data_IF_970894874282
#
_entry.id   IF_970894874282
#
_cell.length_a   1.000
_cell.length_b   1.000
_cell.length_c   1.000
_cell.angle_alpha   90.00
_cell.angle_beta   90.00
_cell.angle_gamma   90.00
#
_symmetry.space_group_name_H-M   'P 1'
#
loop_
_entity.id
_entity.type
_entity.pdbx_description
1 polymer ?
#
# COMPACT_ATOMS: atom_id res chain seq x y z
N UNK A 1 12.33 12.16 32.12
CA UNK A 1 10.88 12.97 31.39
C UNK A 1 11.01 12.35 29.78
N UNK A 2 9.57 11.15 29.99
CA UNK A 2 9.51 10.87 28.60
C UNK A 2 8.69 11.60 27.99
N UNK A 3 9.67 11.68 26.50
CA UNK A 3 8.68 12.28 25.00
C UNK A 3 7.81 11.15 24.52
N UNK A 4 6.93 11.32 24.13
CA UNK A 4 6.38 10.42 22.40
C UNK A 4 5.99 11.14 21.67
N UNK A 5 6.75 10.63 20.45
CA UNK A 5 7.23 10.73 19.34
C UNK A 5 6.52 10.12 18.58
N UNK A 6 4.68 11.11 17.75
CA UNK A 6 3.74 10.12 16.58
C UNK A 6 4.92 10.66 15.23
N UNK A 7 5.18 9.63 14.62
CA UNK A 7 5.94 9.30 12.82
C UNK A 7 4.86 9.21 12.26
N UNK A 8 4.60 10.35 11.65
CA UNK A 8 3.62 10.10 10.34
C UNK A 8 4.34 10.37 8.81
N UNK A 9 3.44 9.15 8.49
CA UNK A 9 4.19 9.31 7.04
C UNK A 9 3.72 10.71 6.21
N UNK A 10 4.94 11.28 5.63
CA UNK A 10 4.59 12.47 5.03
C UNK A 10 3.96 12.91 3.45
N UNK A 11 3.57 11.17 2.96
CA UNK A 11 3.24 11.13 1.82
C UNK A 11 3.90 9.70 1.32
N UNK A 12 3.43 9.27 0.02
CA UNK A 12 3.54 8.13 -0.30
C UNK A 12 5.08 7.69 -0.47
N UNK A 13 5.54 6.76 0.22
CA UNK A 13 7.31 6.31 0.34
C UNK A 13 7.47 5.86 -1.16
N UNK A 14 8.62 6.45 -1.90
CA UNK A 14 9.12 5.97 -2.88
C UNK A 14 10.09 4.82 -3.08
N UNK A 15 10.04 3.86 -3.40
CA UNK A 15 10.82 2.85 -3.46
C UNK A 15 11.55 2.47 -4.13
N UNK A 16 13.08 2.48 -3.64
CA UNK A 16 14.13 2.25 -5.02
C UNK A 16 14.22 0.82 -4.76
N UNK A 17 14.12 0.06 -5.90
CA UNK A 17 14.46 -1.75 -6.15
C UNK A 17 15.09 -1.79 -7.60
N UNK A 18 15.82 -3.05 -7.64
CA UNK A 18 15.68 -3.38 -8.91
C UNK A 18 14.79 -3.92 -10.01
N UNK A 19 14.21 -3.25 -10.86
CA UNK A 19 13.22 -3.38 -11.60
C UNK A 19 13.74 -4.42 -12.50
N UNK A 20 12.68 -5.79 -12.79
CA UNK A 20 12.71 -6.96 -13.72
C UNK A 20 13.17 -6.47 -15.20
N UNK A 21 12.06 -5.80 -15.58
CA UNK A 21 11.85 -5.17 -17.06
C UNK A 21 13.22 -4.28 -17.42
N UNK A 22 13.97 -3.21 -16.46
CA UNK A 22 14.75 -2.35 -16.63
C UNK A 22 16.12 -3.34 -16.37
N UNK A 23 15.81 -4.19 -15.50
CA UNK A 23 17.42 -4.95 -15.29
C UNK A 23 18.40 -3.86 -14.20
N UNK A 24 18.00 -3.05 -13.84
CA UNK A 24 18.51 -2.42 -13.00
C UNK A 24 17.58 -1.49 -12.01
N UNK A 25 18.44 -0.98 -10.75
CA UNK A 25 17.62 -0.05 -10.10
C UNK A 25 17.41 1.03 -10.31
N UNK A 26 15.68 1.13 -9.81
CA UNK A 26 15.03 2.17 -10.60
C UNK A 26 13.48 2.29 -9.25
N UNK A 27 13.43 3.79 -9.46
CA UNK A 27 12.31 4.07 -8.49
C UNK A 27 10.63 3.57 -8.75
N UNK A 28 10.36 3.50 -8.10
CA UNK A 28 8.64 2.52 -7.33
C UNK A 28 7.90 3.97 -7.19
N UNK A 29 6.86 4.18 -7.64
CA UNK A 29 5.75 5.06 -7.31
C UNK A 29 4.79 4.47 -6.88
N UNK A 30 3.32 4.77 -5.91
CA UNK A 30 2.09 3.93 -5.92
C UNK A 30 1.72 4.15 -7.38
N UNK A 31 0.42 3.46 -7.83
CA UNK A 31 -0.37 4.09 -8.61
C UNK A 31 -1.32 3.89 -8.34
N UNK A 32 -1.79 4.57 -6.87
CA UNK A 32 -3.45 4.73 -6.41
C UNK A 32 -4.02 3.26 -6.27
N UNK A 33 -3.76 2.38 -7.28
CA UNK A 33 -4.88 1.32 -7.25
C UNK A 33 -3.90 -0.55 -5.89
N UNK A 34 -5.41 -0.48 -5.74
CA UNK A 34 -5.02 -1.91 -4.39
C UNK A 34 -5.41 -2.85 -5.21
N UNK A 35 -4.99 -4.05 -4.25
CA UNK A 35 -5.29 -5.75 -5.01
C UNK A 35 -5.84 -6.00 -3.67
N UNK A 36 -7.06 -6.70 -3.51
CA UNK A 36 -7.77 -6.86 -2.29
C UNK A 36 -8.44 -8.16 -2.64
N UNK A 37 -7.81 -9.70 -1.78
CA UNK A 37 -8.09 -10.47 -1.63
C UNK A 37 -8.82 -10.72 -0.40
N UNK A 38 -9.67 -11.28 -0.22
CA UNK A 38 -10.51 -12.09 0.74
C UNK A 38 -11.29 -13.91 0.81
N UNK A 39 -10.46 -14.34 1.33
CA UNK A 39 -11.05 -15.81 1.87
C UNK A 39 -11.82 -16.12 3.47
N UNK A 40 -12.18 -16.33 3.25
CA UNK A 40 -13.03 -16.89 5.11
C UNK A 40 -12.86 -15.60 6.10
N UNK A 41 -13.16 -14.83 5.67
CA UNK A 41 -13.19 -13.28 6.72
C UNK A 41 -11.52 -13.24 7.24
N UNK A 42 -10.74 -13.41 6.18
CA UNK A 42 -9.65 -13.45 6.28
C UNK A 42 -8.99 -12.34 5.21
N UNK A 43 -8.36 -11.14 5.07
CA UNK A 43 -8.30 -10.27 3.62
C UNK A 43 -6.31 -9.88 3.49
N UNK A 44 -6.20 -10.09 2.44
CA UNK A 44 -4.95 -9.48 2.40
C UNK A 44 -4.73 -8.21 1.36
N UNK A 45 -4.38 -7.48 1.82
CA UNK A 45 -4.42 -6.04 0.85
C UNK A 45 -2.87 -6.18 0.25
N UNK A 46 -2.82 -6.00 -1.49
CA UNK A 46 -1.58 -5.13 -1.75
C UNK A 46 -1.61 -4.03 -2.35
N UNK A 47 -0.42 -3.06 -1.75
CA UNK A 47 -0.28 -1.88 -2.89
C UNK A 47 0.02 -1.95 -4.05
N UNK A 48 -0.44 -1.50 -5.30
CA UNK A 48 0.26 -1.70 -6.55
C UNK A 48 0.98 -0.68 -7.13
N UNK A 49 2.59 -0.87 -7.07
CA UNK A 49 3.41 0.01 -7.47
C UNK A 49 4.02 -0.03 -9.15
N UNK A 50 4.22 1.03 -9.28
CA UNK A 50 4.86 1.12 -10.79
C UNK A 50 6.15 1.68 -10.62
N UNK A 51 7.11 0.86 -12.06
CA UNK A 51 8.57 1.47 -11.86
C UNK A 51 8.15 2.57 -12.95
N UNK A 52 8.63 4.14 -12.23
CA UNK A 52 8.81 5.45 -13.17
C UNK A 52 9.41 5.39 -14.27
N UNK A 53 10.19 4.47 -14.97
CA UNK A 53 10.48 4.32 -16.15
C UNK A 53 9.81 3.30 -17.53
N UNK A 54 9.19 2.51 -16.92
CA UNK A 54 8.86 1.59 -17.76
C UNK A 54 7.15 0.32 -17.23
N UNK A 55 6.50 1.21 -16.33
CA UNK A 55 5.50 0.59 -15.69
C UNK A 55 5.44 -0.21 -15.04
N UNK A 56 6.27 -1.18 -15.07
CA UNK A 56 6.32 -2.42 -14.61
C UNK A 56 5.70 -2.43 -13.58
N UNK A 57 5.14 -3.56 -12.69
CA UNK A 57 4.16 -3.02 -11.85
C UNK A 57 4.59 -4.28 -10.92
N UNK A 58 4.39 -4.12 -9.37
CA UNK A 58 5.46 -4.60 -8.45
C UNK A 58 4.18 -4.22 -7.27
N UNK A 59 3.90 -5.41 -6.33
CA UNK A 59 2.89 -5.52 -5.21
C UNK A 59 3.94 -5.59 -4.13
N UNK A 60 3.07 -4.69 -3.11
CA UNK A 60 3.97 -4.60 -1.74
C UNK A 60 2.63 -4.70 -1.19
N UNK A 61 2.99 -5.88 0.00
CA UNK A 61 1.92 -6.33 1.19
C UNK A 61 1.84 -5.01 2.24
N UNK A 62 0.58 -4.57 1.83
CA UNK A 62 -0.18 -3.72 3.14
C UNK A 62 -0.46 -4.41 4.36
N UNK A 63 -1.64 -5.72 4.03
CA UNK A 63 -1.97 -6.43 5.19
C UNK A 63 -2.10 -7.35 4.49
N UNK A 64 -1.42 -8.49 5.57
CA UNK A 64 -1.09 -9.93 4.87
C UNK A 64 -2.00 -11.05 6.40
N UNK A 65 -3.22 -11.57 6.05
CA UNK A 65 -4.33 -12.34 6.47
C UNK A 65 -5.00 -11.78 7.92
N UNK A 66 -4.99 -10.57 7.57
CA UNK A 66 -5.85 -9.73 8.66
C UNK A 66 -7.40 -9.80 8.66
N UNK A 67 -8.05 -10.57 9.95
CA UNK A 67 -9.20 -10.66 9.99
C UNK A 67 -9.96 -9.51 9.94
N UNK A 68 -11.04 -9.34 8.63
CA UNK A 68 -12.01 -8.28 8.67
C UNK A 68 -12.67 -7.38 9.97
N UNK A 69 -12.37 -8.32 10.43
CA UNK A 69 -13.09 -7.84 12.38
C UNK A 69 -12.00 -6.97 12.58
N UNK A 70 -11.22 -6.87 12.50
CA UNK A 70 -9.99 -6.00 13.36
C UNK A 70 -9.89 -4.48 12.04
N UNK A 71 -10.64 -4.78 11.18
CA UNK A 71 -10.30 -3.57 9.66
C UNK A 71 -11.50 -2.39 10.20
N UNK A 72 -11.18 -1.28 10.51
CA UNK A 72 -12.09 -0.17 10.55
C UNK A 72 -12.92 -0.30 9.51
N UNK A 73 -14.33 0.00 10.10
CA UNK A 73 -15.50 -0.37 8.81
C UNK A 73 -15.04 1.17 7.64
N UNK A 74 -14.53 2.24 8.18
CA UNK A 74 -14.67 3.23 7.10
C UNK A 74 -13.30 3.05 5.81
N UNK A 75 -12.23 2.26 6.68
CA UNK A 75 -11.26 1.96 6.26
C UNK A 75 -11.34 0.56 5.08
N UNK A 76 -12.13 -0.37 5.52
CA UNK A 76 -12.68 -1.49 4.39
C UNK A 76 -13.33 -0.88 3.48
N UNK A 77 -13.96 0.22 4.12
CA UNK A 77 -15.02 0.59 2.74
C UNK A 77 -13.95 1.53 1.39
N UNK A 78 -13.02 1.82 2.03
CA UNK A 78 -12.32 2.74 1.03
C UNK A 78 -10.90 1.75 0.04
N UNK A 79 -10.82 0.84 0.97
CA UNK A 79 -10.32 -0.59 -0.22
C UNK A 79 -10.89 -1.02 -0.82
N UNK A 80 -12.25 -1.15 -0.29
CA UNK A 80 -13.15 -1.85 -1.65
C UNK A 80 -13.39 -0.54 -2.59
N UNK A 81 -13.88 0.40 -2.63
CA UNK A 81 -14.24 1.59 -3.21
C UNK A 81 -13.05 1.74 -4.68
N UNK A 82 -11.69 0.82 -4.12
CA UNK A 82 -10.29 1.38 -4.66
C UNK A 82 -10.02 3.05 -4.39
N UNK A 83 -10.40 3.55 -3.40
CA UNK A 83 -10.50 5.31 -3.25
C UNK A 83 -8.93 5.46 -3.15
N UNK A 84 -7.88 5.75 -4.79
CA UNK A 84 -6.88 6.04 -4.33
C UNK A 84 -6.33 7.46 -3.82
N UNK A 85 -7.68 7.95 -2.98
CA UNK A 85 -6.98 9.30 -2.69
C UNK A 85 -6.12 9.30 -1.45
N UNK A 86 -5.40 10.15 -2.25
CA UNK A 86 -3.75 10.28 -2.03
C UNK A 86 -2.63 9.86 -0.70
N UNK A 87 -3.81 9.86 0.30
CA UNK A 87 -3.28 9.58 1.64
C UNK A 87 -3.74 8.76 2.65
N UNK A 88 -5.05 8.03 2.00
CA UNK A 88 -6.26 7.88 3.68
C UNK A 88 -5.82 6.47 4.19
N UNK A 89 -4.75 5.96 3.67
CA UNK A 89 -4.54 4.66 3.87
C UNK A 89 -3.29 4.14 4.92
N UNK A 90 -2.11 5.66 4.89
CA UNK A 90 -1.50 5.81 5.57
C UNK A 90 -1.46 6.94 6.62
N UNK A 91 -2.33 7.81 6.96
CA UNK A 91 -3.20 8.27 7.73
C UNK A 91 -4.02 7.45 9.19
N UNK A 92 -3.66 6.39 9.18
CA UNK A 92 -4.08 5.69 10.34
C UNK A 92 -2.69 5.34 10.96
#
# INVERSE_FOLDING_TARGET
MKVIWTVTPVGYQRIAKRCPSCSVKRDFTPSGAFRVNSQKKVLDVWSIYKCTHCDYTWNISLFSRLPVSKINRDLYGRLMANDGCHGAIFCL
#
